data_IF_622442258826
#
_entry.id   IF_622442258826
#
_cell.length_a   1.000
_cell.length_b   1.000
_cell.length_c   1.000
_cell.angle_alpha   90.00
_cell.angle_beta   90.00
_cell.angle_gamma   90.00
#
_symmetry.space_group_name_H-M   'P 1'
#
loop_
_entity.id
_entity.type
_entity.pdbx_description
1 polymer ?
#
# COMPACT_ATOMS: atom_id res chain seq x y z
N UNK A 1 22.10 22.24 -37.79
CA UNK A 1 21.76 22.17 -36.41
C UNK A 1 20.51 20.97 -36.10
N UNK A 2 20.71 19.65 -35.16
CA UNK A 2 19.79 19.34 -34.49
C UNK A 2 18.84 19.95 -33.79
N UNK A 3 17.34 19.74 -33.79
CA UNK A 3 16.22 20.53 -33.43
C UNK A 3 16.09 19.66 -31.98
N UNK A 4 16.47 20.26 -30.72
CA UNK A 4 15.86 18.90 -29.85
C UNK A 4 14.40 18.74 -29.98
N UNK A 5 13.98 17.94 -30.00
CA UNK A 5 12.42 17.47 -30.01
C UNK A 5 11.81 17.75 -28.52
N UNK A 6 10.77 18.88 -29.00
CA UNK A 6 10.19 18.94 -27.76
C UNK A 6 8.60 17.96 -27.33
N UNK A 7 9.75 17.52 -26.36
CA UNK A 7 8.52 16.05 -26.12
C UNK A 7 7.71 17.07 -24.65
N UNK A 8 6.29 16.59 -25.21
CA UNK A 8 5.27 16.40 -24.32
C UNK A 8 5.40 15.77 -23.48
N UNK A 9 5.28 15.74 -22.19
CA UNK A 9 5.02 14.88 -21.06
C UNK A 9 3.46 14.93 -20.75
N UNK A 10 3.27 13.84 -21.43
CA UNK A 10 1.81 13.38 -21.46
C UNK A 10 1.28 13.25 -19.71
N UNK A 11 0.04 13.74 -19.38
CA UNK A 11 -0.11 12.83 -17.57
C UNK A 11 -0.12 11.76 -17.50
N UNK A 12 0.51 11.37 -17.07
CA UNK A 12 0.96 9.70 -16.47
C UNK A 12 -0.13 8.62 -16.24
N UNK A 13 -0.46 7.57 -16.38
CA UNK A 13 -1.78 7.04 -16.46
C UNK A 13 -1.30 6.43 -14.96
N UNK A 14 -2.91 6.64 -14.50
CA UNK A 14 -3.49 6.25 -12.99
C UNK A 14 -2.63 4.24 -13.54
N UNK A 15 -1.76 3.65 -12.33
CA UNK A 15 -1.97 2.31 -12.19
C UNK A 15 -2.20 2.04 -10.79
N UNK A 16 -2.64 0.41 -10.71
CA UNK A 16 -2.80 0.04 -9.84
C UNK A 16 -1.70 -0.73 -8.84
N UNK A 17 -1.55 -0.91 -7.70
CA UNK A 17 -0.42 -1.71 -7.08
C UNK A 17 -1.29 -2.47 -5.82
N UNK A 18 -0.41 -3.54 -5.83
CA UNK A 18 -1.22 -4.72 -5.06
C UNK A 18 -0.35 -5.73 -4.29
N UNK A 19 -0.67 -5.98 -2.86
CA UNK A 19 -0.15 -6.81 -2.11
C UNK A 19 -0.68 -7.64 -1.05
N UNK A 20 -0.52 -8.70 -0.83
CA UNK A 20 -1.27 -9.32 0.36
C UNK A 20 -0.13 -10.05 1.24
N UNK A 21 -0.69 -9.55 2.54
CA UNK A 21 -0.01 -10.22 3.57
C UNK A 21 -0.63 -11.44 3.98
N UNK A 22 0.09 -11.94 4.68
CA UNK A 22 -0.09 -13.91 5.63
C UNK A 22 0.57 -13.76 6.42
N UNK A 23 1.46 -13.27 6.63
CA UNK A 23 2.29 -13.57 8.36
C UNK A 23 2.05 -12.10 9.33
N UNK A 24 2.25 -12.23 10.49
CA UNK A 24 2.16 -10.90 11.10
C UNK A 24 3.37 -10.39 11.29
N UNK A 25 3.07 -8.91 11.23
CA UNK A 25 4.20 -7.65 11.44
C UNK A 25 4.37 -7.53 12.94
N UNK A 26 5.19 -8.03 13.61
CA UNK A 26 5.14 -8.09 14.81
C UNK A 26 6.35 -6.40 15.27
N UNK A 27 7.78 -6.60 14.38
CA UNK A 27 8.48 -5.69 14.65
C UNK A 27 8.16 -4.57 13.41
N UNK A 28 8.50 -3.37 13.86
CA UNK A 28 8.35 -2.47 13.31
C UNK A 28 9.14 -1.39 12.37
N UNK A 29 10.79 -2.11 13.30
CA UNK A 29 11.95 -1.06 12.43
C UNK A 29 12.33 -1.71 10.84
N UNK A 30 12.11 -3.08 10.83
CA UNK A 30 12.68 -3.60 9.02
C UNK A 30 11.77 -4.40 8.41
N UNK A 31 11.99 -5.12 7.83
CA UNK A 31 10.85 -5.34 7.13
C UNK A 31 10.30 -6.85 6.78
N UNK A 32 10.85 -7.80 7.84
CA UNK A 32 10.55 -8.68 7.90
C UNK A 32 8.87 -9.02 8.18
N UNK A 33 8.19 -9.87 7.69
CA UNK A 33 6.56 -10.33 7.00
C UNK A 33 6.20 -8.72 7.05
N UNK A 34 6.51 -8.13 6.65
CA UNK A 34 5.42 -7.06 5.29
C UNK A 34 5.94 -7.45 4.19
N UNK A 35 5.18 -6.36 3.33
CA UNK A 35 5.04 -6.73 1.74
C UNK A 35 5.06 -5.91 1.56
N UNK A 36 6.24 -5.79 0.26
CA UNK A 36 6.28 -3.93 -0.86
C UNK A 36 4.93 -4.23 -1.54
N UNK A 37 4.47 -2.72 -1.60
CA UNK A 37 3.04 -2.77 -2.07
C UNK A 37 3.60 -1.56 -3.27
N UNK A 38 4.40 -1.22 -3.24
CA UNK A 38 4.87 0.34 -4.35
C UNK A 38 6.30 0.43 -4.21
N UNK A 39 6.81 0.48 -5.26
CA UNK A 39 7.98 1.21 -5.73
C UNK A 39 7.65 2.17 -6.46
N UNK A 40 7.94 3.72 -6.16
CA UNK A 40 7.58 5.05 -7.05
C UNK A 40 8.10 4.91 -8.36
N UNK A 41 7.77 5.76 -9.56
CA UNK A 41 8.22 6.00 -10.08
C UNK A 41 9.61 7.10 -10.40
N UNK A 42 10.68 7.33 -11.40
CA UNK A 42 11.71 8.15 -11.11
C UNK A 42 11.86 9.32 -10.21
N UNK A 43 10.38 10.24 -10.73
CA UNK A 43 10.20 11.59 -10.06
C UNK A 43 9.75 10.94 -8.61
N UNK A 44 9.08 9.81 -8.22
CA UNK A 44 8.37 9.98 -7.44
C UNK A 44 6.87 9.45 -8.04
N UNK A 45 6.00 9.44 -6.65
CA UNK A 45 4.48 8.55 -7.29
C UNK A 45 3.60 9.53 -6.40
N UNK A 46 2.13 9.41 -6.56
CA UNK A 46 1.38 10.27 -5.43
C UNK A 46 0.05 9.06 -5.34
N UNK A 47 0.04 8.73 -4.48
CA UNK A 47 -1.37 7.64 -4.06
C UNK A 47 -2.46 8.02 -3.75
N UNK A 48 -3.53 8.04 -4.21
CA UNK A 48 -4.77 8.27 -4.04
C UNK A 48 -5.51 7.43 -3.27
N UNK A 49 -5.41 6.58 -3.17
CA UNK A 49 -6.37 5.46 -2.43
C UNK A 49 -5.29 4.18 -1.74
N UNK A 50 -5.77 3.94 -0.88
CA UNK A 50 -5.34 2.60 -0.24
C UNK A 50 -6.49 1.55 0.42
N UNK A 51 -7.19 0.61 -0.14
CA UNK A 51 -7.94 0.08 0.92
C UNK A 51 -7.04 -1.47 1.02
N UNK A 52 -8.11 -2.06 2.33
CA UNK A 52 -7.92 -3.66 2.11
C UNK A 52 -9.01 -4.44 2.52
N UNK A 53 -8.75 -5.91 1.97
CA UNK A 53 -9.80 -6.94 2.31
C UNK A 53 -9.36 -7.83 2.74
N UNK A 54 -10.22 -8.24 3.57
CA UNK A 54 -9.70 -9.71 4.04
C UNK A 54 -10.23 -10.48 2.86
N UNK A 55 -9.34 -11.88 2.74
CA UNK A 55 -9.69 -13.56 2.04
C UNK A 55 -9.85 -14.33 2.84
N UNK A 56 -9.85 -14.30 3.86
CA UNK A 56 -10.40 -15.48 4.78
C UNK A 56 -10.98 -14.94 6.39
N UNK A 57 -11.71 -15.42 6.91
CA UNK A 57 -11.99 -15.08 8.32
C UNK A 57 -10.93 -14.04 9.10
N UNK A 58 -11.31 -13.49 9.47
CA UNK A 58 -9.75 -12.10 9.97
C UNK A 58 -10.85 -11.90 11.60
N UNK A 59 -10.16 -12.44 12.38
CA UNK A 59 -9.94 -11.29 14.05
C UNK A 59 -9.24 -9.95 13.73
N UNK A 60 -9.66 -9.53 14.82
CA UNK A 60 -9.48 -7.91 15.05
C UNK A 60 -7.93 -7.97 14.71
N UNK A 61 -7.53 -6.98 13.57
CA UNK A 61 -6.18 -6.87 13.34
C UNK A 61 -6.19 -5.47 12.79
N UNK A 62 -4.56 -5.13 13.08
CA UNK A 62 -3.94 -3.95 12.83
C UNK A 62 -3.21 -3.73 11.54
N UNK A 63 -3.84 -3.17 10.59
CA UNK A 63 -3.65 -2.82 9.41
C UNK A 63 -1.99 -1.91 9.29
N UNK A 64 -1.02 -2.29 9.01
CA UNK A 64 0.27 -1.42 8.75
C UNK A 64 0.68 -0.98 7.44
N UNK A 65 0.87 0.95 7.40
CA UNK A 65 1.59 1.13 6.28
C UNK A 65 2.77 1.54 6.34
N UNK A 66 3.87 1.06 6.40
CA UNK A 66 5.27 1.52 6.03
C UNK A 66 5.82 2.46 4.59
N UNK A 67 6.52 3.43 5.21
CA UNK A 67 7.65 4.13 4.00
C UNK A 67 9.01 3.42 4.40
N UNK A 68 9.63 3.09 3.36
CA UNK A 68 10.98 2.92 3.89
C UNK A 68 12.19 3.68 2.66
N UNK A 69 12.59 4.30 3.08
CA UNK A 69 13.80 5.26 2.07
C UNK A 69 15.04 4.14 1.44
N UNK A 70 15.38 3.09 2.31
CA UNK A 70 16.28 1.90 1.82
C UNK A 70 15.74 1.02 1.40
N UNK A 71 14.92 0.94 0.60
CA UNK A 71 13.72 -1.02 0.41
C UNK A 71 14.03 -2.13 0.96
N UNK A 72 13.50 -1.72 2.51
CA UNK A 72 12.86 -2.71 3.61
C UNK A 72 13.75 -2.73 4.69
N UNK A 73 15.28 -2.05 4.49
CA UNK A 73 16.16 -2.08 5.62
C UNK A 73 15.75 -1.59 6.78
N UNK A 74 14.90 -0.13 6.86
CA UNK A 74 14.55 0.79 7.71
C UNK A 74 13.14 1.02 7.11
N UNK A 75 12.21 0.45 8.29
CA UNK A 75 10.46 1.25 7.84
C UNK A 75 10.43 2.12 9.27
N UNK A 76 9.33 2.96 8.48
CA UNK A 76 8.91 4.21 9.41
C UNK A 76 7.66 3.74 9.26
N UNK A 77 6.65 3.10 10.41
CA UNK A 77 5.42 3.70 10.41
C UNK A 77 4.63 4.50 9.75
N UNK A 78 3.54 4.90 9.22
CA UNK A 78 3.39 6.41 8.55
C UNK A 78 1.81 6.45 8.92
N UNK A 79 1.25 4.93 8.87
CA UNK A 79 -0.02 5.37 9.26
C UNK A 79 -0.65 3.76 9.34
N UNK A 80 -1.72 3.54 10.09
CA UNK A 80 -2.46 1.87 10.30
C UNK A 80 -4.41 2.47 10.85
N UNK A 81 -4.77 1.02 10.11
CA UNK A 81 -6.19 1.10 10.74
C UNK A 81 -6.41 -0.56 11.31
N UNK A 82 -7.61 -0.23 12.10
CA UNK A 82 -8.00 -1.32 12.84
C UNK A 82 -9.29 -1.97 11.72
N UNK A 83 -9.18 -2.89 11.34
CA UNK A 83 -9.48 -4.29 10.33
C UNK A 83 -10.71 -5.02 11.35
N UNK A 84 -11.61 -4.97 11.76
CA UNK A 84 -12.35 -5.39 12.57
C UNK A 84 -12.66 -7.16 12.04
N UNK A 85 -12.92 -7.61 14.25
CA UNK A 85 -13.34 -8.84 13.24
C UNK A 85 -14.50 -9.18 12.26
N UNK A 86 -13.79 -10.17 11.41
CA UNK A 86 -15.31 -10.44 10.40
C UNK A 86 -15.34 -11.95 10.16
N UNK A 87 -16.34 -12.79 10.03
CA UNK A 87 -16.40 -14.34 9.68
C UNK A 87 -16.59 -14.15 8.14
N UNK A 88 -15.75 -14.55 7.30
CA UNK A 88 -16.09 -14.67 5.88
C UNK A 88 -17.63 -15.28 5.11
N UNK A 89 -18.55 -14.85 4.76
CA UNK A 89 -19.18 -15.80 3.82
C UNK A 89 -19.66 -15.08 2.65
N UNK A 90 -20.03 -16.40 1.90
CA UNK A 90 -20.08 -15.84 0.40
C UNK A 90 -20.77 -15.50 -0.07
N UNK A 91 -22.47 -15.02 0.71
CA UNK A 91 -23.43 -14.42 0.67
C UNK A 91 -23.55 -13.11 0.70
N UNK A 92 -22.07 -12.51 1.38
CA UNK A 92 -22.00 -10.93 1.96
C UNK A 92 -20.80 -10.22 1.35
N UNK A 93 -20.83 -8.92 1.00
CA UNK A 93 -19.24 -8.31 0.83
C UNK A 93 -18.81 -8.40 1.94
N UNK A 94 -17.40 -8.62 1.30
CA UNK A 94 -16.34 -8.67 2.70
C UNK A 94 -16.33 -6.96 2.73
N UNK A 95 -16.07 -6.57 4.27
CA UNK A 95 -15.38 -5.04 4.90
C UNK A 95 -14.42 -4.94 3.82
N UNK A 96 -14.33 -3.30 3.55
CA UNK A 96 -13.16 -3.01 3.09
C UNK A 96 -12.58 -1.72 4.29
N UNK A 97 -11.61 -1.98 4.54
CA UNK A 97 -10.93 -1.28 5.58
C UNK A 97 -10.19 -0.11 4.72
N UNK A 98 -10.75 1.19 4.58
CA UNK A 98 -9.97 2.58 3.99
C UNK A 98 -9.11 3.04 4.93
N UNK A 99 -7.85 3.37 4.45
CA UNK A 99 -6.87 4.72 5.37
C UNK A 99 -7.17 5.58 4.75
N UNK A 100 -8.15 6.57 3.93
CA UNK A 100 -8.79 7.49 3.87
C UNK A 100 -7.77 8.24 2.67
N UNK A 101 -6.95 8.13 2.08
CA UNK A 101 -6.37 8.39 1.30
C UNK A 101 -7.54 9.04 0.03
N UNK A 102 -6.95 9.89 -0.61
CA UNK A 102 -7.96 10.45 -1.32
C UNK A 102 -7.46 11.96 -2.92
N UNK A 103 -8.02 12.40 -3.93
CA UNK A 103 -7.26 13.16 -4.98
C UNK A 103 -7.33 14.78 -3.96
N UNK A 104 -7.84 14.70 -3.11
CA UNK A 104 -7.74 15.73 -1.99
C UNK A 104 -7.01 15.76 -0.93
N UNK A 105 -6.56 14.38 -0.30
CA UNK A 105 -5.87 13.76 0.67
C UNK A 105 -4.90 12.95 0.47
N UNK A 106 -4.13 13.16 -1.09
CA UNK A 106 -2.94 12.68 -1.51
C UNK A 106 -2.04 11.83 -0.23
N UNK A 107 -1.09 10.77 -0.50
CA UNK A 107 0.38 10.67 0.02
C UNK A 107 1.27 10.68 -1.29
N UNK A 108 2.04 11.89 -0.91
CA UNK A 108 3.35 12.24 -1.61
C UNK A 108 4.47 10.98 -1.55
N UNK A 109 4.95 10.46 -2.26
CA UNK A 109 6.25 9.27 -1.91
C UNK A 109 7.58 10.06 -2.92
N UNK A 110 8.82 10.00 -2.27
CA UNK A 110 9.77 10.41 -2.78
C UNK A 110 9.84 8.94 -4.11
N UNK A 111 11.08 9.40 -5.23
CA UNK A 111 11.16 8.69 -5.99
C UNK A 111 12.47 7.51 -5.24
N UNK A 112 13.13 7.65 -3.83
CA UNK A 112 13.63 6.47 -3.60
C UNK A 112 12.72 5.81 -2.29
N UNK A 113 11.90 6.53 -1.66
CA UNK A 113 10.95 6.22 -1.00
C UNK A 113 10.01 5.05 -1.18
N UNK A 114 9.78 3.27 -0.93
CA UNK A 114 9.56 2.37 -1.29
C UNK A 114 7.96 2.45 0.32
N UNK A 115 6.94 1.93 -0.57
CA UNK A 115 5.31 1.72 0.35
C UNK A 115 5.71 0.15 0.70
N UNK A 116 5.16 0.03 2.08
CA UNK A 116 5.08 -1.25 2.35
C UNK A 116 3.87 -1.45 3.23
N UNK A 117 3.45 -2.63 3.04
CA UNK A 117 2.39 -3.24 4.37
C UNK A 117 2.52 -4.26 5.03
N UNK A 118 1.90 -4.27 6.32
CA UNK A 118 1.55 -5.31 7.16
C UNK A 118 0.43 -5.48 8.18
N UNK A 119 0.42 -6.81 8.21
CA UNK A 119 -1.20 -7.22 9.09
C UNK A 119 -0.23 -7.63 10.78
N UNK A 120 -1.44 -7.19 11.66
CA UNK A 120 -0.90 -7.64 13.38
C UNK A 120 -0.77 -8.71 13.88
N UNK A 121 -1.82 -9.55 12.95
CA UNK A 121 -2.31 -11.12 13.18
C UNK A 121 -2.02 -12.06 11.75
N UNK A 122 -1.34 -13.10 12.30
CA UNK A 122 -1.28 -13.94 10.75
C UNK A 122 -2.48 -14.29 10.35
N UNK A 123 -2.91 -14.37 9.45
CA UNK A 123 -4.12 -14.80 8.18
C UNK A 123 -3.87 -15.59 7.27
N UNK A 124 -3.60 -17.51 7.45
CA UNK A 124 -3.64 -17.83 6.57
C UNK A 124 -3.96 -17.44 4.43
N UNK A 125 -5.12 -16.96 4.66
CA UNK A 125 -5.67 -16.52 3.24
C UNK A 125 -5.61 -15.21 2.71
N UNK A 126 -4.82 -14.29 3.90
CA UNK A 126 -4.43 -13.14 3.88
C UNK A 126 -5.19 -12.03 3.75
N UNK A 127 -4.52 -10.49 3.74
CA UNK A 127 -5.29 -9.71 4.20
C UNK A 127 -4.64 -9.02 2.08
N UNK A 128 -5.37 -8.85 1.75
CA UNK A 128 -5.11 -7.74 -0.14
C UNK A 128 -5.44 -5.95 0.14
N UNK A 129 -4.12 -5.51 -0.04
CA UNK A 129 -4.30 -4.59 0.29
C UNK A 129 -4.23 -3.99 -1.91
N UNK A 130 -4.87 -2.55 -1.59
CA UNK A 130 -5.01 -2.33 -3.95
C UNK A 130 -4.49 -0.47 -3.28
N UNK A 131 -4.02 -0.53 -3.75
CA UNK A 131 -3.60 1.23 -3.58
C UNK A 131 -3.91 1.80 -4.93
N UNK A 132 -4.57 2.89 -5.37
CA UNK A 132 -4.39 3.43 -6.69
C UNK A 132 -3.10 4.69 -6.39
N UNK A 133 -2.41 4.97 -7.63
CA UNK A 133 -1.20 5.67 -7.35
C UNK A 133 -0.85 6.25 -9.27
N UNK A 134 -0.20 7.21 -8.90
CA UNK A 134 0.21 8.28 -10.64
C UNK A 134 1.52 7.99 -9.87
N UNK A 135 2.45 8.32 -11.19
CA UNK A 135 3.60 8.25 -10.78
C UNK A 135 4.16 9.64 -11.92
N UNK A 136 5.40 10.62 -11.27
CA UNK A 136 5.24 11.97 -11.60
C UNK A 136 6.13 12.25 -12.92
#
# INVERSE_FOLDING_TARGET
MPVTANSIITPQAVRSANAVCTAAKTTYGDSTNAVKLLTPGANGSVLYGLKALPRATVTATQLQLYRSPDNGTTMYLINSALMAAYTMAQTTAAPVTDFGYSESTPLRVNSADTLWVGIGVALAGGIAFDAQVEDL
#
